data_IF_799209932188
#
_entry.id   IF_799209932188
#
_cell.length_a   1.000
_cell.length_b   1.000
_cell.length_c   1.000
_cell.angle_alpha   90.00
_cell.angle_beta   90.00
_cell.angle_gamma   90.00
#
_symmetry.space_group_name_H-M   'P 1'
#
loop_
_entity.id
_entity.type
_entity.pdbx_description
1 polymer ?
#
# COMPACT_ATOMS: atom_id res chain seq x y z
N UNK A 1 25.74 -22.99 19.95
CA UNK A 1 24.11 -22.62 19.65
C UNK A 1 23.22 -22.53 20.61
N UNK A 2 23.24 -21.47 20.20
CA UNK A 2 22.27 -20.46 21.19
C UNK A 2 21.19 -20.12 20.57
N UNK A 3 19.83 -20.81 21.59
CA UNK A 3 18.59 -20.90 21.08
C UNK A 3 18.36 -18.88 21.70
N UNK A 4 17.84 -17.82 20.59
CA UNK A 4 16.65 -17.35 20.72
C UNK A 4 15.77 -17.92 21.27
N UNK A 5 14.99 -16.80 22.82
CA UNK A 5 13.62 -16.81 23.14
C UNK A 5 12.73 -16.16 22.24
N UNK A 6 11.82 -17.25 21.92
CA UNK A 6 10.99 -16.41 20.64
C UNK A 6 9.98 -15.11 21.12
N UNK A 7 10.34 -14.71 20.76
CA UNK A 7 9.35 -13.41 20.57
C UNK A 7 8.06 -13.06 20.60
N UNK A 8 7.29 -13.59 21.67
CA UNK A 8 5.88 -13.52 21.30
C UNK A 8 5.48 -11.70 20.46
N UNK A 9 4.95 -12.48 19.42
CA UNK A 9 4.04 -11.50 18.82
C UNK A 9 2.93 -11.53 19.42
N UNK A 10 2.74 -10.18 19.94
CA UNK A 10 1.49 -9.75 20.65
C UNK A 10 -0.02 -9.61 19.34
N UNK A 11 -0.50 -10.99 19.90
CA UNK A 11 -1.56 -10.66 18.48
C UNK A 11 -3.13 -10.46 19.86
N UNK A 12 -3.24 -8.74 19.09
CA UNK A 12 -4.07 -8.20 20.00
C UNK A 12 -5.46 -8.91 19.97
N UNK A 13 -5.89 -9.31 20.83
CA UNK A 13 -7.46 -9.71 20.64
C UNK A 13 -8.66 -9.36 19.64
N UNK A 14 -9.13 -10.42 19.14
CA UNK A 14 -10.64 -9.72 18.28
C UNK A 14 -11.82 -9.32 19.20
N UNK A 15 -12.25 -8.57 18.95
CA UNK A 15 -13.85 -8.21 19.99
C UNK A 15 -14.25 -7.83 18.60
N UNK A 16 -15.40 -8.29 18.11
CA UNK A 16 -16.37 -7.77 17.25
C UNK A 16 -17.65 -6.82 17.45
N UNK A 17 -17.63 -5.73 16.62
CA UNK A 17 -18.55 -5.14 16.02
C UNK A 17 -18.31 -3.60 15.10
N UNK A 18 -18.39 -4.58 13.70
CA UNK A 18 -18.34 -3.71 12.61
C UNK A 18 -16.42 -3.50 12.50
N UNK A 19 -15.68 -4.84 12.51
CA UNK A 19 -14.67 -4.52 12.65
C UNK A 19 -13.77 -3.52 12.20
N UNK A 20 -13.05 -2.77 13.32
CA UNK A 20 -11.94 -2.19 12.80
C UNK A 20 -10.75 -3.38 13.05
N UNK A 21 -10.77 -3.63 12.06
CA UNK A 21 -9.24 -4.33 11.55
C UNK A 21 -8.19 -3.29 11.26
N UNK A 22 -7.12 -3.16 12.43
CA UNK A 22 -5.55 -2.11 11.95
C UNK A 22 -5.21 -3.14 10.67
N UNK A 23 -5.91 -2.77 9.41
CA UNK A 23 -5.20 -3.29 7.85
C UNK A 23 -3.83 -2.68 7.82
N UNK A 24 -3.14 -3.54 7.04
CA UNK A 24 -1.71 -3.46 6.85
C UNK A 24 -1.41 -3.83 5.23
N UNK A 25 -1.12 -2.77 4.77
CA UNK A 25 -0.68 -3.38 2.97
C UNK A 25 1.13 -3.29 2.85
N UNK A 26 1.30 -4.01 1.91
CA UNK A 26 2.82 -4.48 1.77
C UNK A 26 3.18 -4.65 0.22
N UNK A 27 3.68 -4.15 -0.48
CA UNK A 27 4.07 -4.80 -1.86
C UNK A 27 5.31 -5.71 -2.26
N UNK A 28 5.00 -7.02 -2.87
CA UNK A 28 5.79 -7.66 -3.20
C UNK A 28 6.13 -8.05 -4.75
N UNK A 29 7.44 -7.46 -5.04
CA UNK A 29 7.74 -7.27 -6.57
C UNK A 29 8.66 -9.05 -6.81
N UNK A 30 8.36 -9.53 -7.45
CA UNK A 30 9.38 -10.92 -7.72
C UNK A 30 9.83 -11.37 -6.74
N UNK A 31 9.16 -11.84 -5.60
CA UNK A 31 9.45 -12.46 -4.06
C UNK A 31 9.92 -11.56 -2.76
N UNK A 32 10.40 -9.98 -3.60
CA UNK A 32 11.28 -9.25 -2.53
C UNK A 32 10.20 -8.37 -2.21
N UNK A 33 10.34 -7.53 -0.73
CA UNK A 33 9.56 -7.06 -0.31
C UNK A 33 9.81 -5.66 -0.23
N UNK A 34 9.32 -5.05 -0.89
CA UNK A 34 9.44 -3.55 -1.24
C UNK A 34 9.06 -2.56 -0.16
N UNK A 35 10.03 -1.59 0.59
CA UNK A 35 9.59 -1.16 2.07
C UNK A 35 9.14 0.44 1.17
N UNK A 36 8.15 0.75 1.89
CA UNK A 36 7.18 1.82 1.59
C UNK A 36 7.28 3.11 1.99
N UNK A 37 8.51 2.87 3.18
CA UNK A 37 8.93 4.00 3.65
C UNK A 37 9.12 5.06 2.90
N UNK A 38 8.66 6.33 2.95
CA UNK A 38 9.28 7.83 2.20
C UNK A 38 8.30 7.47 0.73
N UNK A 39 7.48 6.56 0.38
CA UNK A 39 6.82 6.51 -0.37
C UNK A 39 5.22 7.34 -0.75
N UNK A 40 5.27 7.23 0.53
CA UNK A 40 3.93 7.98 0.79
C UNK A 40 3.82 8.18 1.87
N UNK A 41 3.60 9.66 2.07
CA UNK A 41 3.54 10.26 3.33
C UNK A 41 2.50 9.73 4.74
N UNK A 42 3.67 9.47 5.55
CA UNK A 42 3.12 8.78 6.90
C UNK A 42 3.37 7.43 6.93
N UNK A 43 4.12 6.83 5.69
CA UNK A 43 4.54 5.19 6.14
C UNK A 43 5.83 5.44 6.55
N UNK A 44 5.85 4.85 7.94
CA UNK A 44 7.17 4.58 8.40
C UNK A 44 7.91 3.34 8.11
N UNK A 45 9.07 2.90 8.75
CA UNK A 45 10.11 2.45 7.86
C UNK A 45 9.45 0.87 8.99
N UNK A 46 9.45 -0.30 7.96
CA UNK A 46 9.35 -1.42 8.42
C UNK A 46 10.25 -2.12 7.82
N UNK A 47 10.93 -2.84 8.12
CA UNK A 47 11.88 -3.97 7.36
C UNK A 47 10.86 -5.28 7.09
N UNK A 48 9.46 -5.26 7.06
CA UNK A 48 8.47 -6.17 6.50
C UNK A 48 8.19 -5.63 5.47
N UNK A 49 8.39 -4.21 5.36
CA UNK A 49 7.30 -3.46 4.27
C UNK A 49 5.77 -3.34 4.47
N UNK A 50 5.49 -3.12 6.02
CA UNK A 50 4.54 -2.63 5.82
C UNK A 50 3.85 -1.48 6.13
N UNK A 51 2.81 -0.83 5.75
CA UNK A 51 2.15 0.32 5.79
C UNK A 51 0.50 0.10 6.36
N UNK A 52 0.30 1.29 7.04
CA UNK A 52 -1.35 1.73 6.85
C UNK A 52 -1.93 2.02 6.01
N UNK A 53 -2.86 0.85 5.75
CA UNK A 53 -3.93 0.37 4.50
C UNK A 53 -4.69 1.66 4.27
N UNK A 54 -5.01 2.68 5.42
CA UNK A 54 -5.56 3.83 4.77
C UNK A 54 -4.58 4.86 4.31
N UNK A 55 -3.30 4.54 4.74
CA UNK A 55 -2.27 6.03 4.32
C UNK A 55 -2.44 5.73 3.14
N UNK A 56 -2.04 4.37 2.59
CA UNK A 56 -1.50 3.99 0.89
C UNK A 56 -3.01 4.17 0.21
N UNK A 57 -4.06 3.73 0.92
CA UNK A 57 -5.29 3.74 0.48
C UNK A 57 -5.80 5.57 -0.25
N UNK A 58 -5.42 6.22 0.85
CA UNK A 58 -5.81 8.26 0.62
C UNK A 58 -4.70 8.25 -0.40
N UNK A 59 -3.58 7.69 -0.53
CA UNK A 59 -2.39 7.98 -1.66
C UNK A 59 -2.50 7.92 -3.11
N UNK A 60 -3.04 6.46 -2.92
CA UNK A 60 -3.76 6.09 -4.20
C UNK A 60 -4.83 6.57 -4.93
N UNK A 61 -5.49 6.95 -4.59
CA UNK A 61 -6.77 8.02 -4.64
C UNK A 61 -6.42 9.11 -5.40
N UNK A 62 -5.71 9.98 -4.51
CA UNK A 62 -4.93 11.09 -4.87
C UNK A 62 -4.28 10.71 -6.46
N UNK A 63 -3.58 10.12 -6.83
CA UNK A 63 -3.10 9.61 -8.22
C UNK A 63 -4.16 8.83 -8.74
N UNK A 64 -5.28 8.35 -8.89
CA UNK A 64 -6.12 8.63 -9.68
C UNK A 64 -6.50 9.44 -10.00
N UNK A 65 -7.29 10.52 -9.00
CA UNK A 65 -8.41 11.72 -9.31
C UNK A 65 -7.42 12.76 -9.73
N UNK A 66 -5.99 12.62 -10.01
CA UNK A 66 -4.44 13.57 -11.07
C UNK A 66 -4.94 12.74 -12.23
N UNK A 67 -5.31 11.82 -12.69
CA UNK A 67 -5.22 11.00 -14.39
C UNK A 67 -6.60 11.47 -14.42
N UNK A 68 -7.35 12.39 -15.56
CA UNK A 68 -7.71 12.48 -16.80
C UNK A 68 -8.14 11.58 -17.57
N UNK A 69 -8.89 10.50 -17.08
CA UNK A 69 -9.29 9.41 -18.08
C UNK A 69 -9.90 9.37 -19.68
N UNK A 70 -10.80 10.51 -19.10
CA UNK A 70 -11.73 10.69 -20.61
C UNK A 70 -10.54 11.72 -21.86
N UNK A 71 -9.87 12.26 -21.31
CA UNK A 71 -9.12 12.92 -22.02
C UNK A 71 -6.99 12.33 -22.21
N UNK A 72 -7.17 11.33 -21.49
CA UNK A 72 -5.97 10.82 -21.57
C UNK A 72 -5.68 9.98 -22.94
N UNK A 73 -6.38 9.48 -23.64
CA UNK A 73 -6.69 9.03 -24.80
C UNK A 73 -5.60 9.34 -25.84
N UNK A 74 -4.66 8.64 -25.90
CA UNK A 74 -4.51 8.11 -27.71
C UNK A 74 -5.47 7.35 -27.95
N UNK A 75 -6.45 8.02 -29.21
CA UNK A 75 -7.20 7.17 -29.86
C UNK A 75 -7.09 5.48 -29.78
N UNK A 76 -8.08 4.80 -30.66
CA UNK A 76 -7.84 3.63 -30.88
C UNK A 76 -6.74 2.95 -31.35
N UNK A 77 -6.34 4.14 -32.01
CA UNK A 77 -5.05 3.48 -33.00
C UNK A 77 -3.89 4.10 -32.38
N UNK A 78 -3.46 4.55 -31.52
CA UNK A 78 -2.26 5.14 -30.53
C UNK A 78 -1.82 6.29 -30.70
N UNK A 79 -2.52 7.06 -31.09
CA UNK A 79 -2.47 8.75 -31.90
C UNK A 79 -3.49 9.49 -30.45
N UNK A 80 -2.62 10.43 -29.99
CA UNK A 80 -3.70 11.53 -29.28
C UNK A 80 -4.37 12.15 -30.25
N UNK A 81 -5.56 12.39 -29.12
CA UNK A 81 -6.84 12.95 -30.09
C UNK A 81 -5.95 14.35 -30.56
N UNK A 82 -7.00 15.02 -32.02
CA UNK A 82 -6.46 15.96 -32.19
C UNK A 82 -6.96 17.34 -32.23
N UNK A 83 -5.87 18.35 -31.67
CA UNK A 83 -7.15 19.56 -30.99
C UNK A 83 -7.57 19.96 -32.09
#
# INVERSE_FOLDING_TARGET
MALLPGCPLPLTKGSDDKHFKFSQIRFILNDTVLPLHNTYAGCEYSADGFCSFDTVLTALKARIDEIDYDHAGVNYNGLAPYP
#
